data_IF_858343934155
#
_entry.id   IF_858343934155
#
_cell.length_a   1.000
_cell.length_b   1.000
_cell.length_c   1.000
_cell.angle_alpha   90.00
_cell.angle_beta   90.00
_cell.angle_gamma   90.00
#
_symmetry.space_group_name_H-M   'P 1'
#
loop_
_entity.id
_entity.type
_entity.pdbx_description
1 polymer ?
#
# COMPACT_ATOMS: atom_id res chain seq x y z
N UNK A 1 -9.29 5.79 -7.48
CA UNK A 1 -7.95 4.64 -7.63
C UNK A 1 -8.59 4.49 -9.02
N UNK A 2 -6.99 4.04 -9.66
CA UNK A 2 -6.76 3.38 -10.82
C UNK A 2 -6.97 1.78 -10.78
N UNK A 3 -7.60 1.28 -12.34
CA UNK A 3 -7.20 -0.08 -12.37
C UNK A 3 -5.88 -0.71 -12.90
N UNK A 4 -5.18 -1.60 -12.29
CA UNK A 4 -3.32 -1.93 -11.95
C UNK A 4 -3.27 -2.30 -13.40
N UNK A 5 -4.57 -3.13 -14.12
CA UNK A 5 -4.61 -3.67 -15.75
C UNK A 5 -4.45 -2.26 -16.63
N UNK A 6 -5.55 -1.73 -16.63
CA UNK A 6 -5.74 -0.46 -17.66
C UNK A 6 -5.71 0.74 -17.50
N UNK A 7 -5.44 1.13 -16.49
CA UNK A 7 -4.80 2.55 -15.39
C UNK A 7 -6.25 3.30 -15.91
N UNK A 8 -7.39 3.11 -16.02
CA UNK A 8 -8.21 3.49 -16.71
C UNK A 8 -9.15 4.09 -14.57
N UNK A 9 -9.65 5.41 -14.83
CA UNK A 9 -9.89 5.65 -13.03
C UNK A 9 -11.50 4.55 -12.90
N UNK A 10 -11.19 4.03 -11.70
CA UNK A 10 -12.49 3.22 -11.02
C UNK A 10 -13.04 3.75 -9.78
N UNK A 11 -14.25 3.23 -9.19
CA UNK A 11 -14.82 3.67 -8.03
C UNK A 11 -13.77 2.64 -6.98
N UNK A 12 -13.87 3.01 -6.01
CA UNK A 12 -12.92 2.55 -5.25
C UNK A 12 -13.93 1.31 -4.40
N UNK A 13 -15.19 0.98 -4.53
CA UNK A 13 -15.78 -0.31 -4.40
C UNK A 13 -16.50 -0.77 -5.34
N UNK A 14 -15.94 -0.31 -6.75
CA UNK A 14 -15.65 -1.51 -7.43
C UNK A 14 -15.03 -2.72 -7.51
N UNK A 15 -15.95 -4.27 -7.54
CA UNK A 15 -15.31 -5.68 -7.20
C UNK A 15 -14.51 -5.90 -8.30
N UNK A 16 -15.08 -5.36 -9.77
CA UNK A 16 -14.32 -5.29 -10.71
C UNK A 16 -14.28 -4.21 -11.55
N UNK A 17 -13.00 -4.08 -12.84
CA UNK A 17 -13.02 -3.19 -13.22
C UNK A 17 -14.11 -2.76 -14.78
N UNK A 18 -14.54 -1.65 -15.00
CA UNK A 18 -15.78 -1.87 -15.73
C UNK A 18 -15.12 -1.31 -17.28
N UNK A 19 -13.95 -1.10 -17.17
CA UNK A 19 -13.39 -1.15 -18.63
C UNK A 19 -12.65 -2.05 -19.55
N UNK A 20 -12.07 -3.27 -18.03
CA UNK A 20 -11.46 -4.19 -19.13
C UNK A 20 -11.68 -5.24 -17.93
N UNK A 21 -12.57 -5.61 -17.25
CA UNK A 21 -13.08 -6.67 -16.34
C UNK A 21 -12.50 -7.06 -14.93
N UNK A 22 -11.01 -6.03 -14.93
CA UNK A 22 -9.91 -6.92 -14.23
C UNK A 22 -10.19 -6.82 -12.36
N UNK A 23 -10.16 -8.27 -12.18
CA UNK A 23 -10.65 -8.05 -10.42
C UNK A 23 -9.68 -8.53 -9.44
N UNK A 24 -9.85 -9.17 -8.26
CA UNK A 24 -8.50 -9.55 -7.32
C UNK A 24 -8.28 -10.89 -8.18
N UNK A 25 -9.12 -11.51 -8.25
CA UNK A 25 -8.74 -13.12 -8.60
C UNK A 25 -8.02 -13.20 -9.86
N UNK A 26 -7.82 -12.20 -10.92
CA UNK A 26 -7.31 -12.30 -12.08
C UNK A 26 -5.93 -11.99 -11.22
N UNK A 27 -5.52 -10.76 -10.50
CA UNK A 27 -4.00 -11.25 -10.14
C UNK A 27 -4.03 -12.27 -9.05
N UNK A 28 -4.54 -12.81 -8.31
CA UNK A 28 -4.30 -14.02 -7.83
C UNK A 28 -3.73 -15.48 -8.60
N UNK A 29 -4.69 -15.34 -9.84
CA UNK A 29 -4.05 -15.94 -10.96
C UNK A 29 -2.71 -15.74 -11.59
N UNK A 30 -2.23 -14.75 -11.73
CA UNK A 30 -1.22 -14.52 -12.20
C UNK A 30 0.32 -14.50 -11.01
N UNK A 31 -0.40 -14.31 -9.69
CA UNK A 31 0.84 -13.84 -9.06
C UNK A 31 0.65 -15.28 -7.50
N UNK A 32 -0.35 -15.80 -7.46
CA UNK A 32 -0.77 -16.83 -6.79
C UNK A 32 -1.59 -16.25 -5.68
N UNK A 33 -2.42 -17.19 -4.82
CA UNK A 33 -3.92 -16.95 -4.08
C UNK A 33 -3.34 -17.05 -2.64
N UNK A 34 -2.08 -16.97 -2.27
CA UNK A 34 -1.86 -17.59 -1.17
C UNK A 34 -1.68 -15.70 -0.49
N UNK A 35 -1.58 -16.01 1.25
CA UNK A 35 -0.73 -15.05 1.87
C UNK A 35 0.34 -14.52 1.86
N UNK A 36 1.68 -14.00 1.23
CA UNK A 36 2.87 -14.00 1.64
C UNK A 36 3.27 -13.61 2.66
N UNK A 37 3.84 -13.98 3.17
CA UNK A 37 4.80 -13.36 4.36
C UNK A 37 6.52 -12.53 4.18
N UNK A 38 6.17 -11.40 3.88
CA UNK A 38 8.02 -10.60 3.77
C UNK A 38 8.14 -9.58 4.78
N UNK A 39 9.36 -9.22 4.78
CA UNK A 39 9.55 -8.09 5.20
C UNK A 39 9.11 -7.00 4.61
N UNK A 40 9.30 -5.88 5.34
CA UNK A 40 9.38 -4.48 4.46
C UNK A 40 10.67 -4.33 3.41
N UNK A 41 11.76 -4.64 3.63
CA UNK A 41 13.00 -4.39 3.02
C UNK A 41 12.65 -5.96 2.50
N UNK A 42 12.49 -6.10 1.30
CA UNK A 42 12.76 -7.55 0.53
C UNK A 42 13.47 -7.60 -0.86
N UNK A 43 15.06 -8.47 -0.70
CA UNK A 43 15.52 -8.62 -1.94
C UNK A 43 16.25 -9.63 -2.52
N UNK A 44 14.84 -9.91 -2.98
CA UNK A 44 15.21 -11.40 -3.47
C UNK A 44 16.10 -11.37 -4.93
N UNK A 45 16.54 -10.37 -5.79
CA UNK A 45 17.43 -10.60 -6.12
C UNK A 45 19.17 -10.57 -6.18
N UNK A 46 19.06 -9.74 -5.35
CA UNK A 46 20.35 -9.94 -4.06
C UNK A 46 20.74 -8.65 -4.92
N UNK A 47 20.66 -7.85 -5.35
CA UNK A 47 21.34 -6.48 -5.76
C UNK A 47 22.07 -5.60 -5.20
N UNK A 48 21.50 -5.39 -3.63
CA UNK A 48 22.05 -4.52 -2.93
C UNK A 48 23.22 -5.16 -1.70
N UNK A 49 24.25 -4.66 -2.21
CA UNK A 49 25.37 -5.21 -1.10
C UNK A 49 25.07 -4.63 -0.05
N UNK A 50 25.53 -6.10 1.31
CA UNK A 50 25.82 -5.97 2.49
C UNK A 50 26.02 -4.52 2.91
N UNK A 51 26.94 -3.74 2.58
CA UNK A 51 26.86 -2.15 3.09
C UNK A 51 25.76 -1.13 2.75
N UNK A 52 25.35 -1.54 2.15
CA UNK A 52 24.13 -0.68 1.50
C UNK A 52 22.32 -1.09 2.22
N UNK A 53 22.04 -2.09 2.46
CA UNK A 53 20.96 -2.74 3.39
C UNK A 53 20.88 -2.07 4.66
N UNK A 54 22.11 -2.06 5.46
CA UNK A 54 21.62 -0.96 6.55
C UNK A 54 21.26 0.90 6.63
N UNK A 55 21.54 1.38 5.66
CA UNK A 55 21.60 2.51 4.72
C UNK A 55 19.96 2.63 4.46
N UNK A 56 19.36 1.40 3.75
CA UNK A 56 18.32 1.11 3.21
C UNK A 56 16.84 1.09 4.30
N UNK A 57 17.64 0.33 5.51
CA UNK A 57 16.49 0.21 6.93
C UNK A 57 16.17 1.65 7.24
N UNK A 58 17.46 2.10 7.51
CA UNK A 58 17.83 3.17 8.40
C UNK A 58 16.90 4.76 7.37
N UNK A 59 16.78 4.58 5.86
CA UNK A 59 15.82 5.71 5.18
C UNK A 59 14.51 5.10 5.82
N UNK A 60 14.06 3.88 5.69
CA UNK A 60 12.83 3.26 5.88
C UNK A 60 12.35 3.92 7.48
N UNK A 61 13.36 3.75 8.08
CA UNK A 61 12.78 3.99 9.94
C UNK A 61 12.55 4.72 9.56
N UNK A 62 13.42 6.07 8.85
CA UNK A 62 13.39 7.74 9.03
C UNK A 62 12.30 8.15 8.60
N UNK A 63 11.40 7.48 7.36
CA UNK A 63 10.25 7.80 6.97
C UNK A 63 9.16 7.14 7.56
N UNK A 64 9.10 6.47 8.89
CA UNK A 64 8.27 5.80 9.88
C UNK A 64 8.73 6.60 10.95
N UNK A 65 9.23 6.94 11.56
CA UNK A 65 9.65 7.91 12.31
C UNK A 65 8.84 9.64 11.67
N UNK A 66 8.65 9.79 11.24
CA UNK A 66 8.55 11.06 10.47
C UNK A 66 6.72 10.63 9.80
N UNK A 67 6.27 10.04 9.57
CA UNK A 67 4.84 9.24 9.43
C UNK A 67 4.73 8.13 10.49
N UNK A 68 4.32 8.19 11.84
CA UNK A 68 4.09 6.84 12.53
C UNK A 68 2.86 6.22 12.10
N UNK A 69 1.87 6.46 11.38
CA UNK A 69 0.88 5.70 11.09
C UNK A 69 0.88 4.99 9.35
N UNK A 70 2.18 5.58 9.04
CA UNK A 70 2.47 4.79 7.94
C UNK A 70 3.23 4.19 8.21
N UNK A 71 3.47 2.75 6.58
CA UNK A 71 4.94 2.65 6.43
C UNK A 71 5.36 2.36 5.06
N UNK A 72 6.38 2.19 4.99
CA UNK A 72 7.32 2.04 3.81
C UNK A 72 7.54 0.71 3.51
N UNK A 73 7.26 -0.05 2.38
CA UNK A 73 8.14 -0.86 1.96
C UNK A 73 8.64 -1.62 0.35
N UNK A 74 9.64 -1.64 0.24
CA UNK A 74 10.57 -2.10 -0.73
C UNK A 74 10.74 -3.53 -1.19
N UNK A 75 10.55 -3.58 -2.38
CA UNK A 75 10.68 -4.75 -2.99
C UNK A 75 11.94 -5.22 -4.08
N UNK A 76 12.68 -5.44 -4.32
CA UNK A 76 14.08 -5.43 -5.22
C UNK A 76 13.69 -6.49 -5.90
N UNK A 77 13.06 -7.15 -6.87
CA UNK A 77 12.50 -8.11 -7.57
C UNK A 77 13.33 -8.31 -9.75
N UNK A 78 13.73 -9.33 -9.76
CA UNK A 78 13.91 -9.68 -11.47
C UNK A 78 12.85 -10.08 -12.03
N UNK A 79 11.89 -9.60 -12.78
CA UNK A 79 10.59 -9.56 -13.19
C UNK A 79 11.02 -10.67 -14.55
N UNK A 80 9.70 -11.34 -14.86
CA UNK A 80 10.12 -11.81 -16.62
C UNK A 80 9.11 -10.67 -17.38
N UNK A 81 9.89 -10.67 -18.83
CA UNK A 81 9.41 -9.71 -19.65
C UNK A 81 8.12 -9.22 -19.78
N UNK A 82 6.88 -10.36 -19.55
CA UNK A 82 5.32 -9.54 -19.92
C UNK A 82 5.19 -9.32 -18.60
N UNK A 83 5.47 -9.11 -17.40
CA UNK A 83 5.16 -9.02 -16.05
C UNK A 83 4.73 -7.75 -15.56
N UNK A 84 3.69 -7.41 -15.61
CA UNK A 84 3.44 -5.79 -15.00
C UNK A 84 3.76 -5.02 -13.41
N UNK A 85 4.58 -4.51 -13.14
CA UNK A 85 4.97 -4.57 -11.88
C UNK A 85 4.24 -3.43 -11.40
N UNK A 86 3.22 -2.91 -12.10
CA UNK A 86 1.57 -2.30 -11.34
C UNK A 86 1.11 -3.33 -11.10
N UNK A 87 0.67 -4.34 -12.07
CA UNK A 87 -0.62 -5.58 -11.46
C UNK A 87 0.37 -6.57 -9.93
N UNK A 88 1.85 -6.68 -10.25
CA UNK A 88 2.33 -7.35 -9.01
C UNK A 88 2.07 -6.52 -7.82
N UNK A 89 2.43 -5.27 -7.90
CA UNK A 89 2.29 -3.70 -7.22
C UNK A 89 1.26 -3.73 -6.20
N UNK A 90 0.41 -3.92 -6.72
CA UNK A 90 -1.09 -3.92 -6.38
C UNK A 90 -1.66 -5.20 -5.57
N UNK A 91 -0.69 -6.85 -6.16
CA UNK A 91 -1.53 -7.69 -5.90
C UNK A 91 -0.82 -8.30 -4.14
N UNK A 92 0.84 -7.38 -4.10
CA UNK A 92 1.93 -7.71 -3.39
C UNK A 92 1.00 -6.91 -2.28
N UNK A 93 0.86 -5.67 -2.38
CA UNK A 93 0.47 -4.89 -1.34
C UNK A 93 -1.17 -4.95 -0.69
N UNK A 94 -2.11 -6.11 -1.67
CA UNK A 94 -3.24 -6.96 -1.06
C UNK A 94 -2.79 -8.31 -0.33
N UNK A 95 -2.41 -8.87 -0.46
CA UNK A 95 -1.66 -10.02 0.16
C UNK A 95 -0.37 -10.74 0.54
N UNK A 96 0.47 -9.71 0.97
CA UNK A 96 1.49 -9.28 2.33
C UNK A 96 0.98 -9.32 3.64
N UNK A 97 1.49 -9.84 3.97
CA UNK A 97 1.96 -10.05 5.17
C UNK A 97 3.15 -9.20 5.79
N UNK A 98 3.35 -8.37 6.41
CA UNK A 98 4.75 -8.00 6.40
C UNK A 98 4.93 -8.11 8.16
N UNK A 99 5.87 -8.88 8.35
CA UNK A 99 6.02 -9.67 9.86
C UNK A 99 6.74 -8.97 10.60
N UNK A 100 7.60 -7.49 10.01
CA UNK A 100 8.15 -6.23 10.61
C UNK A 100 7.45 -5.75 10.63
N UNK A 101 6.17 -4.89 10.31
CA UNK A 101 4.97 -4.03 10.35
C UNK A 101 3.88 -4.01 11.97
N UNK A 102 3.75 -3.01 12.76
CA UNK A 102 3.15 -3.02 13.97
C UNK A 102 1.71 -3.85 12.62
N UNK A 103 0.87 -4.81 13.38
CA UNK A 103 -0.36 -5.15 13.19
C UNK A 103 -1.51 -3.91 13.43
N UNK A 104 -1.38 -2.80 13.88
CA UNK A 104 -2.12 -2.00 14.35
C UNK A 104 -2.12 -0.92 12.72
N UNK A 105 -1.27 -1.29 11.82
CA UNK A 105 -0.86 -0.50 10.56
C UNK A 105 -1.28 -1.57 9.38
N UNK A 106 -2.34 -1.42 8.72
CA UNK A 106 -3.43 -2.01 7.95
C UNK A 106 -2.30 -1.77 6.96
N UNK A 107 -2.29 -2.36 5.54
CA UNK A 107 -1.83 -2.69 4.45
C UNK A 107 -2.42 -1.45 3.72
N UNK A 108 -3.70 -0.73 4.01
CA UNK A 108 -4.34 0.89 3.42
C UNK A 108 -3.48 1.81 3.67
N UNK A 109 -2.35 1.96 4.78
CA UNK A 109 -1.44 2.21 5.10
C UNK A 109 -0.20 2.57 4.66
N UNK A 110 0.10 1.34 3.64
CA UNK A 110 1.36 1.41 3.03
C UNK A 110 1.59 1.55 1.98
N UNK A 111 3.03 2.04 2.06
CA UNK A 111 3.58 2.41 0.41
C UNK A 111 4.93 1.45 0.23
N UNK A 112 4.51 1.03 -1.19
CA UNK A 112 5.27 -0.32 -1.59
C UNK A 112 5.83 0.45 -3.05
N UNK A 113 7.67 0.50 -2.92
CA UNK A 113 8.23 0.53 -3.89
C UNK A 113 8.59 -0.92 -4.62
N UNK A 114 8.26 -1.41 -5.48
CA UNK A 114 8.39 -2.36 -6.67
C UNK A 114 9.62 -1.89 -7.30
N UNK A 115 10.72 -2.56 -7.55
CA UNK A 115 11.71 -2.24 -8.61
C UNK A 115 12.12 -3.81 -9.25
N UNK A 116 11.78 -3.57 -10.73
CA UNK A 116 12.73 -4.59 -11.44
C UNK A 116 13.85 -3.87 -12.20
N UNK A 117 14.59 -4.75 -11.47
CA UNK A 117 16.01 -4.70 -11.32
C UNK A 117 17.05 -5.29 -12.93
N UNK A 118 16.18 -5.54 -13.71
CA UNK A 118 16.30 -6.40 -15.03
C UNK A 118 16.10 -5.83 -16.11
N UNK A 119 14.65 -4.84 -15.68
CA UNK A 119 14.37 -3.93 -16.80
C UNK A 119 14.71 -2.63 -16.98
N UNK A 120 15.29 -2.11 -15.10
CA UNK A 120 15.53 -0.74 -15.16
C UNK A 120 14.30 0.45 -14.47
N UNK A 121 13.28 -0.44 -13.87
CA UNK A 121 11.95 0.50 -14.21
C UNK A 121 11.65 0.27 -12.63
N UNK A 122 10.47 1.03 -12.17
CA UNK A 122 9.86 1.10 -11.04
C UNK A 122 8.47 0.99 -10.40
N UNK A 123 8.00 0.63 -9.91
CA UNK A 123 6.99 1.00 -9.84
C UNK A 123 5.94 1.60 -8.44
N UNK A 124 4.93 2.48 -7.63
CA UNK A 124 4.88 2.60 -6.38
C UNK A 124 3.23 2.45 -6.34
N UNK A 125 2.91 1.42 -5.49
CA UNK A 125 1.86 1.22 -5.28
C UNK A 125 1.45 1.41 -3.38
N UNK A 126 0.52 2.15 -3.40
CA UNK A 126 0.09 2.95 -1.81
C UNK A 126 -1.41 2.39 -1.99
N UNK A 127 -1.42 2.44 -0.38
CA UNK A 127 -3.17 1.85 0.51
C UNK A 127 -4.01 2.73 0.30
N UNK A 128 -5.77 2.58 0.10
CA UNK A 128 -6.26 3.74 0.42
C UNK A 128 -6.57 4.89 0.81
N UNK A 129 -5.99 4.48 2.20
CA UNK A 129 -5.98 5.69 2.99
C UNK A 129 -5.24 7.13 1.96
N UNK A 130 -4.24 6.53 2.08
CA UNK A 130 -3.60 7.76 1.15
C UNK A 130 -3.86 8.40 -0.09
N UNK A 131 -4.93 8.13 -0.62
CA UNK A 131 -5.74 8.51 -2.03
C UNK A 131 -5.41 10.45 -1.96
N UNK A 132 -5.79 10.35 -0.67
CA UNK A 132 -6.43 12.28 -0.73
C UNK A 132 -4.58 12.72 -0.67
N UNK A 133 -3.67 12.43 -0.02
CA UNK A 133 -2.37 12.77 -0.10
C UNK A 133 -1.11 11.98 -1.11
N UNK A 134 -1.30 11.53 -1.93
CA UNK A 134 -0.36 10.75 -3.30
C UNK A 134 -1.68 10.53 -4.27
N UNK A 135 -1.19 11.25 -5.61
CA UNK A 135 -1.88 10.84 -6.57
C UNK A 135 -0.67 10.55 -7.79
N UNK A 136 -1.74 9.71 -8.90
CA UNK A 136 -0.61 9.26 -9.90
C UNK A 136 0.91 10.35 -10.65
N UNK A 137 0.18 11.52 -10.75
CA UNK A 137 1.22 12.38 -10.92
C UNK A 137 2.19 12.71 -10.34
N UNK A 138 2.41 12.35 -8.50
CA UNK A 138 2.83 12.80 -7.72
C UNK A 138 4.08 11.83 -7.64
N UNK A 139 3.46 9.96 -7.81
CA UNK A 139 4.46 9.03 -7.80
C UNK A 139 5.12 8.93 -9.26
N UNK A 140 4.54 9.44 -10.67
CA UNK A 140 5.11 9.69 -11.33
C UNK A 140 6.50 10.11 -11.43
N UNK A 141 6.05 11.40 -10.98
CA UNK A 141 7.32 12.79 -11.00
C UNK A 141 8.78 12.19 -9.66
N UNK A 142 8.29 11.87 -8.62
CA UNK A 142 9.26 10.41 -8.02
C UNK A 142 9.64 9.53 -8.57
N UNK A 143 9.47 9.06 -9.05
CA UNK A 143 9.88 7.69 -10.17
C UNK A 143 10.56 8.23 -11.05
N UNK A 144 10.09 9.10 -11.57
CA UNK A 144 11.19 9.98 -13.08
C UNK A 144 11.97 10.53 -12.63
N UNK A 145 12.11 11.26 -11.17
CA UNK A 145 13.53 11.62 -10.79
C UNK A 145 14.47 10.71 -10.82
N UNK A 146 14.30 9.75 -10.11
CA UNK A 146 14.87 8.61 -9.67
C UNK A 146 15.43 7.36 -10.59
N UNK A 147 14.90 8.21 -12.14
CA UNK A 147 15.52 6.77 -13.56
C UNK A 147 16.42 6.82 -13.69
N UNK A 148 17.17 7.80 -13.83
CA UNK A 148 17.99 7.88 -13.75
C UNK A 148 19.53 6.88 -13.04
N UNK A 149 19.46 6.76 -11.90
CA UNK A 149 20.23 5.96 -11.20
C UNK A 149 19.52 4.41 -10.72
N UNK A 150 18.43 4.28 -11.06
CA UNK A 150 17.51 2.93 -11.87
C UNK A 150 18.54 2.43 -13.11
N UNK A 151 18.54 3.02 -14.02
CA UNK A 151 19.43 2.89 -15.13
C UNK A 151 20.96 2.56 -15.19
N UNK A 152 21.47 3.33 -14.01
CA UNK A 152 22.90 2.93 -13.72
C UNK A 152 23.14 2.12 -12.82
N UNK A 153 22.12 1.15 -12.21
CA UNK A 153 22.14 0.13 -10.97
C UNK A 153 22.31 1.19 -10.04
N UNK A 154 21.85 2.14 -9.34
CA UNK A 154 22.01 2.65 -7.56
C UNK A 154 21.24 2.91 -7.46
N UNK A 155 20.78 1.30 -6.89
CA UNK A 155 19.20 1.11 -6.69
C UNK A 155 19.04 2.10 -5.37
N UNK A 156 19.79 2.09 -4.12
CA UNK A 156 19.90 2.95 -3.29
C UNK A 156 19.41 4.29 -3.37
N UNK A 157 20.47 4.68 -4.02
CA UNK A 157 19.86 6.14 -4.53
C UNK A 157 19.01 6.51 -4.69
N UNK A 158 18.35 5.87 -5.63
CA UNK A 158 16.90 5.70 -6.72
C UNK A 158 15.70 5.59 -5.44
N UNK A 159 16.10 4.76 -4.77
CA UNK A 159 15.00 4.63 -3.70
C UNK A 159 15.22 5.37 -2.79
N UNK A 160 16.03 6.43 -2.64
CA UNK A 160 16.46 6.96 -1.40
C UNK A 160 15.64 8.58 -1.93
N UNK A 161 15.79 8.75 -3.08
CA UNK A 161 14.96 9.71 -3.91
C UNK A 161 13.72 9.94 -4.26
N UNK A 162 13.04 8.92 -4.41
CA UNK A 162 12.04 8.76 -4.60
C UNK A 162 11.04 8.61 -3.33
N UNK A 163 11.59 8.10 -2.03
CA UNK A 163 11.18 8.57 -1.04
C UNK A 163 11.22 9.93 -0.50
N UNK A 164 12.11 10.66 -0.75
CA UNK A 164 12.33 11.99 -0.26
C UNK A 164 11.23 12.68 -0.97
N UNK A 165 10.63 12.55 -2.66
CA UNK A 165 10.07 13.05 -3.28
C UNK A 165 8.77 12.35 -2.71
N UNK A 166 7.90 11.30 -1.98
CA UNK A 166 6.85 10.92 -1.78
C UNK A 166 6.73 12.02 -0.24
N UNK A 167 7.84 11.91 0.70
CA UNK A 167 7.56 12.80 2.25
C UNK A 167 7.83 13.87 1.42
N UNK A 168 7.93 14.70 0.66
CA UNK A 168 7.60 15.80 0.34
C UNK A 168 6.07 16.47 0.05
N UNK A 169 5.66 15.03 -0.33
CA UNK A 169 4.10 14.95 -1.66
C UNK A 169 3.44 14.99 -0.13
N UNK A 170 3.64 14.05 0.80
CA UNK A 170 2.99 13.79 1.73
C UNK A 170 2.71 14.62 2.64
N UNK A 171 3.78 15.06 2.95
CA UNK A 171 3.64 16.82 4.09
C UNK A 171 2.93 17.58 3.54
N UNK A 172 2.67 18.00 1.88
CA UNK A 172 1.83 18.91 1.15
C UNK A 172 0.90 18.75 1.65
N UNK A 173 0.19 17.45 1.03
CA UNK A 173 -1.31 17.20 1.45
C UNK A 173 -1.13 16.86 2.96
N UNK A 174 -0.48 16.50 4.20
CA UNK A 174 -1.14 16.65 5.01
C UNK A 174 -1.05 18.15 5.66
N UNK A 175 -0.72 18.96 5.44
CA UNK A 175 -0.46 20.38 5.44
C UNK A 175 -1.78 21.04 4.70
N UNK A 176 -2.51 20.73 3.71
CA UNK A 176 -3.82 20.67 3.27
C UNK A 176 -4.77 20.40 3.82
N UNK A 177 -4.32 18.98 4.80
CA UNK A 177 -5.82 18.53 5.26
C UNK A 177 -5.99 19.57 6.46
N UNK A 178 -4.61 19.65 7.00
CA UNK A 178 -5.02 20.82 8.33
C UNK A 178 -5.49 21.53 8.23
N UNK A 179 -5.56 22.46 7.26
CA UNK A 179 -6.27 23.47 7.01
C UNK A 179 -7.41 23.93 5.66
N UNK A 180 -8.22 22.51 5.61
CA UNK A 180 -8.87 22.28 5.12
C UNK A 180 -9.95 21.37 5.49
N UNK A 181 -9.99 20.52 6.86
CA UNK A 181 -10.11 18.69 7.24
C UNK A 181 -11.92 19.01 6.34
N UNK A 182 -12.48 19.49 6.32
CA UNK A 182 -13.65 19.60 6.11
C UNK A 182 -13.85 18.89 4.35
N UNK A 183 -13.21 19.70 3.29
CA UNK A 183 -12.90 18.87 2.04
C UNK A 183 -11.72 17.87 1.81
N UNK A 184 -11.13 17.38 2.66
CA UNK A 184 -10.58 16.01 2.89
C UNK A 184 -10.91 15.42 3.15
N UNK A 185 -11.82 15.42 4.61
CA UNK A 185 -13.30 14.50 5.12
C UNK A 185 -14.10 13.92 3.91
N UNK A 186 -14.32 15.16 3.04
CA UNK A 186 -15.42 14.59 1.67
C UNK A 186 -14.81 14.12 0.74
N UNK A 187 -13.54 13.81 0.98
CA UNK A 187 -12.75 13.12 -0.55
C UNK A 187 -12.75 11.75 0.56
N UNK A 188 -12.72 11.56 1.70
CA UNK A 188 -12.20 10.00 2.10
C UNK A 188 -13.50 9.86 2.44
N UNK A 189 -14.64 10.64 2.58
CA UNK A 189 -15.89 10.21 3.16
C UNK A 189 -17.10 9.37 1.83
N UNK A 190 -16.48 9.98 0.66
CA UNK A 190 -16.47 9.37 -0.78
C UNK A 190 -15.91 7.88 -0.69
N UNK A 191 -15.29 7.50 0.01
CA UNK A 191 -14.36 6.22 0.05
C UNK A 191 -15.24 5.46 0.78
N UNK A 192 -15.20 4.26 0.08
CA UNK A 192 -16.37 3.20 0.53
C UNK A 192 -16.01 2.62 1.81
N UNK A 193 -14.58 2.06 1.78
CA UNK A 193 -14.04 1.76 3.40
C UNK A 193 -14.05 2.66 4.04
N UNK A 194 -13.88 3.86 4.28
CA UNK A 194 -14.33 4.66 5.59
C UNK A 194 -15.92 4.76 6.29
N UNK A 195 -16.38 4.54 5.45
CA UNK A 195 -18.21 3.93 5.48
C UNK A 195 -18.38 2.89 5.84
N UNK A 196 -17.62 1.62 5.70
CA UNK A 196 -17.52 0.19 6.27
C UNK A 196 -17.64 0.30 7.54
N UNK A 197 -16.14 1.40 7.91
CA UNK A 197 -15.71 0.97 8.86
C UNK A 197 -16.81 1.86 10.26
N UNK A 198 -17.47 2.71 9.86
CA UNK A 198 -18.18 3.56 10.32
C UNK A 198 -19.11 2.68 10.98
N UNK A 199 -19.77 1.98 10.04
CA UNK A 199 -20.58 0.69 10.34
C UNK A 199 -20.42 0.05 11.36
N UNK A 200 -19.46 -0.89 10.91
CA UNK A 200 -18.86 -1.74 12.16
C UNK A 200 -18.58 -1.36 13.03
N UNK A 201 -18.03 0.41 13.46
CA UNK A 201 -18.21 0.49 14.49
C UNK A 201 -19.64 0.96 15.73
N UNK A 202 -20.32 1.16 14.85
CA UNK A 202 -21.83 1.27 15.03
C UNK A 202 -22.55 -0.33 15.60
N UNK A 203 -22.41 -1.31 14.74
CA UNK A 203 -22.91 -2.57 15.09
C UNK A 203 -21.97 -3.18 16.35
N UNK A 204 -20.96 -2.67 16.73
CA UNK A 204 -20.18 -3.28 17.55
C UNK A 204 -20.93 -2.54 19.08
N UNK A 205 -21.32 -1.35 18.89
CA UNK A 205 -22.28 -0.62 20.03
C UNK A 205 -23.41 -1.08 20.43
N UNK A 206 -24.22 -2.04 19.27
CA UNK A 206 -25.52 -2.65 19.34
C UNK A 206 -25.48 -4.01 20.20
N UNK A 207 -24.56 -4.59 20.24
CA UNK A 207 -24.80 -5.93 20.80
C UNK A 207 -24.22 -6.16 22.29
N UNK A 208 -24.75 -5.39 22.71
CA UNK A 208 -25.08 -5.90 24.53
C UNK A 208 -26.69 -5.74 24.26
N UNK A 209 -26.99 -7.05 24.06
CA UNK A 209 -28.85 -7.38 24.60
C UNK A 209 -28.27 -9.21 24.70
N UNK A 210 -28.42 -9.56 26.57
CA UNK A 210 -29.52 -10.27 26.84
C UNK A 210 -28.56 -11.62 26.16
N UNK A 211 -28.44 -12.50 27.36
CA UNK A 211 -27.87 -13.95 27.64
C UNK A 211 -29.41 -14.09 27.92
N UNK A 212 -29.83 -15.36 27.58
CA UNK A 212 -31.26 -16.01 28.20
C UNK A 212 -30.32 -16.85 29.44
N UNK A 213 -30.85 -16.69 30.27
CA UNK A 213 -31.28 -17.50 31.60
C UNK A 213 -31.86 -18.63 31.24
N UNK A 214 -31.03 -19.96 31.27
CA UNK A 214 -31.70 -21.00 30.99
C UNK A 214 -31.60 -21.46 32.92
N UNK A 215 -33.24 -21.60 32.95
CA UNK A 215 -33.67 -22.58 34.20
C UNK A 215 -33.58 -23.39 33.91
N UNK A 216 -32.17 -24.83 34.75
CA UNK A 216 -32.75 -25.99 34.81
C UNK A 216 -33.38 -26.40 36.23
N UNK A 217 -34.32 -27.34 35.79
CA UNK A 217 -35.73 -27.56 36.53
C UNK A 217 -34.97 -28.82 36.85
N UNK A 218 -34.68 -29.29 37.86
CA UNK A 218 -34.10 -30.66 38.67
C UNK A 218 -35.72 -30.96 38.90
N UNK A 219 -36.15 -32.61 38.43
CA UNK A 219 -37.08 -32.75 38.92
C UNK A 219 -36.43 -34.34 39.34
N UNK A 220 -37.67 -35.01 40.38
CA UNK A 220 -37.23 -36.15 41.21
C UNK A 220 -37.07 -37.15 40.63
#
# INVERSE_FOLDING_TARGET
MRCPRCVQKIHLAATSCPHCGFTVEDADELFGDQDVSLQKFSDPAGVLRMKEREPMRKLMERFEKRFPQLFISVYLGAFEEMTSIRQFGFWLLNRAAFSDVDVNRPNENGILIVVDVTAKTAGVTYGYSLLPYLNDESTFNALSAAHPYLIQGEFLQAIDLTIRKLETTLKKGWRRAKRNPEKVLGEIGQNPVARTKASLKGMRAGNKMSEPREKVEVAE
#
